data_IF_318642634255
#
_entry.id   IF_318642634255
#
_cell.length_a   1.000
_cell.length_b   1.000
_cell.length_c   1.000
_cell.angle_alpha   90.00
_cell.angle_beta   90.00
_cell.angle_gamma   90.00
#
_symmetry.space_group_name_H-M   'P 1'
#
loop_
_entity.id
_entity.type
_entity.pdbx_description
1 polymer ?
#
# COMPACT_ATOMS: atom_id res chain seq x y z
N UNK A 1 3.41 2.03 -11.77
CA UNK A 1 2.70 1.87 -13.00
C UNK A 1 3.32 1.08 -13.59
N UNK A 2 2.41 -0.20 -14.10
CA UNK A 2 2.99 -1.16 -15.02
C UNK A 2 1.81 -1.56 -16.25
N UNK A 3 2.06 -0.73 -17.06
CA UNK A 3 1.45 -0.94 -18.37
C UNK A 3 1.25 -2.72 -18.65
N UNK A 4 1.86 -3.31 -18.40
CA UNK A 4 1.91 -4.70 -18.29
C UNK A 4 0.86 -5.92 -17.88
N UNK A 5 0.73 -5.21 -16.15
CA UNK A 5 -0.38 -5.68 -15.38
C UNK A 5 -1.14 -5.17 -15.63
N UNK A 6 -1.49 -3.90 -16.41
CA UNK A 6 -3.17 -3.32 -16.58
C UNK A 6 -3.38 -4.09 -17.61
N UNK A 7 -2.81 -4.65 -19.12
CA UNK A 7 -2.72 -5.28 -19.79
C UNK A 7 -2.89 -6.35 -19.45
N UNK A 8 -2.57 -7.35 -18.91
CA UNK A 8 -2.62 -8.52 -18.36
C UNK A 8 -3.74 -8.82 -17.58
N UNK A 9 -4.51 -7.52 -16.55
CA UNK A 9 -5.53 -7.69 -16.04
C UNK A 9 -7.06 -7.02 -17.04
N UNK A 10 -6.34 -6.33 -17.94
CA UNK A 10 -8.03 -6.59 -19.12
C UNK A 10 -8.25 -7.17 -20.22
N UNK A 11 -7.00 -8.14 -20.02
CA UNK A 11 -7.60 -9.49 -20.74
C UNK A 11 -7.56 -10.47 -19.96
N UNK A 12 -7.53 -10.86 -18.81
CA UNK A 12 -8.10 -11.46 -17.51
C UNK A 12 -9.88 -10.95 -17.42
N UNK A 13 -9.85 -10.27 -16.67
CA UNK A 13 -11.54 -9.23 -16.93
C UNK A 13 -11.96 -9.85 -18.35
N UNK A 14 -11.43 -9.47 -19.73
CA UNK A 14 -12.13 -9.77 -21.08
C UNK A 14 -12.26 -11.57 -20.91
N UNK A 15 -11.66 -12.34 -20.69
CA UNK A 15 -11.65 -13.84 -21.41
C UNK A 15 -12.77 -13.84 -19.95
N UNK A 16 -13.04 -13.24 -18.75
CA UNK A 16 -13.68 -14.04 -18.00
C UNK A 16 -15.33 -13.08 -17.93
N UNK A 17 -15.80 -12.42 -18.74
CA UNK A 17 -16.81 -11.47 -19.02
C UNK A 17 -17.00 -10.67 -17.64
N UNK A 18 -15.82 -10.28 -17.18
CA UNK A 18 -16.01 -8.95 -16.40
C UNK A 18 -15.99 -7.72 -16.59
N UNK A 19 -17.25 -7.20 -16.38
CA UNK A 19 -17.06 -5.48 -16.48
C UNK A 19 -16.58 -4.66 -15.50
N UNK A 20 -14.96 -4.44 -16.02
CA UNK A 20 -14.16 -4.08 -14.91
C UNK A 20 -13.50 -2.56 -16.34
N UNK A 21 -13.63 -1.53 -15.58
CA UNK A 21 -12.72 -0.41 -16.21
C UNK A 21 -11.24 -0.29 -15.97
N UNK A 22 -10.32 -0.29 -16.70
CA UNK A 22 -8.85 -0.25 -16.18
C UNK A 22 -8.10 0.82 -16.63
N UNK A 23 -7.72 1.73 -15.48
CA UNK A 23 -6.79 3.16 -16.11
C UNK A 23 -5.65 3.34 -15.75
N UNK A 24 -4.69 2.89 -16.57
CA UNK A 24 -3.22 3.10 -16.50
C UNK A 24 -3.13 4.60 -15.79
N UNK A 25 -2.56 5.13 -14.20
CA UNK A 25 -2.53 6.52 -14.22
C UNK A 25 -1.65 6.03 -12.51
N UNK A 26 -1.26 7.80 -12.24
CA UNK A 26 -0.44 7.61 -10.72
C UNK A 26 -1.67 8.07 -9.93
N UNK A 27 -1.90 6.81 -9.10
CA UNK A 27 -3.06 7.09 -8.06
C UNK A 27 -2.94 8.60 -7.48
N UNK A 28 -1.70 8.85 -6.72
CA UNK A 28 -1.86 10.56 -6.33
C UNK A 28 -1.96 11.42 -7.34
N UNK A 29 -2.25 11.47 -8.78
CA UNK A 29 -2.40 12.61 -9.75
C UNK A 29 -3.59 11.80 -10.40
N UNK A 30 -3.96 10.93 -10.51
CA UNK A 30 -5.96 10.64 -11.30
C UNK A 30 -6.40 11.18 -10.60
N UNK A 31 -7.51 11.94 -11.18
CA UNK A 31 -8.51 12.29 -11.27
C UNK A 31 -9.66 12.02 -11.82
N UNK A 32 -10.36 10.89 -10.97
CA UNK A 32 -11.73 10.58 -11.78
C UNK A 32 -12.90 11.60 -11.49
N UNK A 33 -14.05 11.17 -12.30
CA UNK A 33 -15.19 11.96 -12.17
C UNK A 33 -16.40 11.22 -11.29
N UNK A 34 -17.43 12.29 -10.96
CA UNK A 34 -18.39 11.17 -10.01
C UNK A 34 -17.94 10.44 -8.52
N UNK A 35 -18.67 10.11 -8.65
CA UNK A 35 -18.71 9.51 -6.70
C UNK A 35 -18.79 8.22 -6.56
N UNK A 36 -18.18 7.31 -5.44
CA UNK A 36 -17.96 5.88 -5.36
C UNK A 36 -18.44 5.54 -4.20
N UNK A 37 -19.33 4.45 -4.35
CA UNK A 37 -20.18 3.74 -2.77
C UNK A 37 -18.95 2.85 -2.42
N UNK A 38 -17.80 2.46 -2.87
CA UNK A 38 -16.93 1.75 -2.35
C UNK A 38 -15.12 2.49 -2.92
N UNK A 39 -14.38 2.40 -2.21
CA UNK A 39 -13.20 3.07 -2.73
C UNK A 39 -12.35 1.80 -2.12
N UNK A 40 -11.46 1.43 -2.43
CA UNK A 40 -10.59 0.48 -1.74
C UNK A 40 -8.78 0.51 -2.47
N UNK A 41 -8.11 0.48 -1.17
CA UNK A 41 -6.61 0.69 -1.16
C UNK A 41 -6.35 -0.56 -0.41
N UNK A 42 -5.83 -2.17 -1.21
CA UNK A 42 -5.58 -2.78 -0.50
C UNK A 42 -3.75 -3.48 -0.69
N UNK A 43 -3.43 -4.29 -0.20
CA UNK A 43 -2.29 -4.41 -0.21
C UNK A 43 -1.55 -3.62 0.99
N UNK A 44 -1.62 -2.96 1.66
CA UNK A 44 -0.70 -1.93 2.61
C UNK A 44 -0.36 -1.03 1.68
N UNK A 45 -0.38 -1.22 0.61
CA UNK A 45 0.05 0.37 0.03
C UNK A 45 -0.09 2.25 0.62
N UNK A 46 -1.06 1.79 1.21
CA UNK A 46 -1.33 3.45 2.29
C UNK A 46 0.22 3.89 2.87
N UNK A 47 0.86 2.39 3.09
CA UNK A 47 1.92 2.46 3.85
C UNK A 47 3.39 3.28 3.38
N UNK A 48 2.93 2.93 2.13
CA UNK A 48 4.00 3.49 1.28
C UNK A 48 3.91 4.49 1.03
N UNK A 49 2.98 5.65 1.44
CA UNK A 49 2.72 7.08 1.26
C UNK A 49 2.87 7.67 2.14
N UNK A 50 3.96 8.73 1.93
CA UNK A 50 4.75 10.17 2.95
C UNK A 50 3.15 10.64 3.40
N UNK A 51 3.31 10.97 5.18
CA UNK A 51 2.41 11.80 5.36
C UNK A 51 1.64 12.78 4.62
N UNK A 52 2.46 13.39 3.99
CA UNK A 52 1.53 14.52 2.93
C UNK A 52 0.99 13.94 1.73
N UNK A 53 1.09 12.79 1.06
CA UNK A 53 0.42 12.09 0.19
C UNK A 53 -0.84 11.34 0.72
N UNK A 54 -0.37 10.98 1.87
CA UNK A 54 -1.77 10.06 2.76
C UNK A 54 -2.34 10.99 3.11
N UNK A 55 -2.53 12.35 3.69
CA UNK A 55 -3.40 13.18 4.07
C UNK A 55 -4.28 13.64 2.52
N UNK A 56 -3.39 13.76 1.45
CA UNK A 56 -4.09 14.09 0.31
C UNK A 56 -4.61 13.46 -0.34
N UNK A 57 -4.16 12.16 0.08
CA UNK A 57 -5.12 10.47 -0.73
C UNK A 57 -6.62 10.42 0.39
N UNK A 58 -6.20 10.50 1.83
CA UNK A 58 -7.48 10.68 2.32
C UNK A 58 -8.48 11.38 1.97
N UNK A 59 -7.88 13.04 1.99
CA UNK A 59 -8.89 14.42 1.55
C UNK A 59 -9.35 14.01 0.29
N UNK A 60 -8.95 13.09 -1.38
CA UNK A 60 -9.63 13.04 -2.00
C UNK A 60 -10.24 11.86 -2.38
N UNK A 61 -10.55 10.50 -1.55
CA UNK A 61 -11.19 9.95 -1.34
C UNK A 61 -12.67 10.31 -0.46
N UNK A 62 -12.48 11.49 0.88
CA UNK A 62 -13.72 11.72 1.06
C UNK A 62 -14.39 12.46 -0.33
N UNK A 63 -13.91 13.54 -0.88
CA UNK A 63 -14.62 14.10 -2.04
C UNK A 63 -15.36 13.31 -3.31
N UNK A 64 -14.11 12.16 -2.96
CA UNK A 64 -15.02 11.01 -4.40
C UNK A 64 -16.04 9.90 -3.71
N UNK A 65 -16.22 9.73 -2.47
CA UNK A 65 -17.17 9.11 -1.76
C UNK A 65 -18.45 9.41 -2.00
N UNK A 66 -19.44 8.71 -2.28
CA UNK A 66 -20.91 8.93 -2.06
C UNK A 66 -21.51 9.40 -0.65
N UNK A 67 -22.78 9.49 -0.81
CA UNK A 67 -23.11 9.78 0.69
C UNK A 67 -23.50 8.07 0.60
N UNK A 68 -23.24 7.76 1.82
CA UNK A 68 -23.59 5.98 2.47
C UNK A 68 -22.16 5.33 1.93
N UNK A 69 -21.30 6.12 1.30
CA UNK A 69 -20.08 4.85 0.54
C UNK A 69 -19.51 4.58 1.70
N UNK A 70 -18.09 3.46 1.41
CA UNK A 70 -17.40 3.15 2.27
C UNK A 70 -15.89 3.04 1.52
N UNK A 71 -14.75 3.32 2.25
CA UNK A 71 -13.57 3.41 1.91
C UNK A 71 -13.19 2.26 2.75
N UNK A 72 -12.56 1.20 2.08
CA UNK A 72 -11.89 0.10 2.83
C UNK A 72 -10.39 -0.13 2.32
N UNK A 73 -9.13 0.06 3.50
CA UNK A 73 -7.79 0.03 3.32
C UNK A 73 -7.29 -0.84 4.27
N UNK A 74 -6.19 -1.34 4.20
CA UNK A 74 -5.53 -2.25 5.23
C UNK A 74 -3.70 -1.41 5.00
N UNK A 75 -3.08 -1.51 6.63
CA UNK A 75 -1.71 -1.46 7.09
C UNK A 75 -1.56 -2.25 7.84
N UNK A 76 0.07 -1.93 7.69
CA UNK A 76 0.94 -2.61 8.54
C UNK A 76 0.74 -2.29 9.81
N UNK A 77 0.52 -3.53 11.09
CA UNK A 77 0.29 -3.03 12.39
C UNK A 77 2.13 -2.37 13.05
N UNK A 78 1.77 -2.34 14.19
CA UNK A 78 2.78 -2.07 15.34
C UNK A 78 3.72 -3.74 15.50
N UNK A 79 2.69 -4.48 15.07
CA UNK A 79 3.30 -5.62 15.94
C UNK A 79 4.63 -6.21 14.51
N UNK A 80 4.34 -6.11 13.35
CA UNK A 80 4.48 -6.18 12.02
C UNK A 80 6.27 -5.07 11.95
N UNK A 81 6.24 -4.43 12.21
CA UNK A 81 7.73 -3.07 12.78
C UNK A 81 8.18 -3.65 14.03
N UNK A 82 7.74 -4.41 15.10
CA UNK A 82 8.07 -5.04 16.16
C UNK A 82 9.22 -6.21 15.72
N UNK A 83 8.36 -6.89 14.87
CA UNK A 83 9.32 -7.92 14.05
C UNK A 83 10.59 -7.73 13.13
N UNK A 84 10.38 -6.48 12.51
CA UNK A 84 11.53 -5.77 11.44
C UNK A 84 12.46 -5.93 12.27
N UNK A 85 13.44 -6.44 11.05
CA UNK A 85 14.90 -5.95 11.54
C UNK A 85 15.58 -5.29 10.94
N UNK A 86 17.01 -5.05 11.07
CA UNK A 86 18.24 -4.21 10.95
C UNK A 86 18.75 -5.02 10.44
N UNK A 87 19.22 -5.24 9.16
CA UNK A 87 19.98 -6.18 8.39
C UNK A 87 20.18 -6.09 7.16
N UNK A 88 21.60 -6.17 6.91
CA UNK A 88 21.98 -6.44 5.25
C UNK A 88 22.41 -7.83 4.65
N UNK A 89 21.73 -7.73 3.38
CA UNK A 89 21.60 -9.11 2.62
C UNK A 89 22.00 -9.11 1.62
N UNK A 90 22.49 -10.08 0.73
CA UNK A 90 23.14 -9.86 -0.34
C UNK A 90 22.38 -11.27 -1.24
N UNK A 91 22.18 -11.60 -2.46
CA UNK A 91 21.78 -12.82 -2.84
C UNK A 91 21.72 -12.69 -4.87
N UNK A 92 22.56 -13.81 -5.10
CA UNK A 92 22.06 -13.68 -6.60
C UNK A 92 20.63 -14.09 -7.08
N UNK A 93 19.79 -13.50 -7.65
CA UNK A 93 18.75 -13.07 -8.52
C UNK A 93 17.64 -13.23 -7.12
N UNK A 94 17.98 -12.19 -6.32
CA UNK A 94 17.30 -11.83 -4.71
C UNK A 94 15.80 -11.34 -5.08
N UNK A 95 14.89 -12.21 -4.65
CA UNK A 95 13.79 -11.91 -4.57
C UNK A 95 13.01 -13.16 -5.97
N UNK A 96 13.98 -14.40 -6.24
CA UNK A 96 13.44 -15.14 -7.57
C UNK A 96 13.54 -14.29 -8.84
N UNK A 97 14.46 -13.69 -9.15
CA UNK A 97 14.48 -12.51 -10.26
C UNK A 97 13.84 -11.56 -10.78
N UNK A 98 12.91 -11.16 -9.61
CA UNK A 98 12.12 -9.84 -9.21
C UNK A 98 12.52 -8.67 -9.94
N UNK A 99 13.75 -8.61 -10.09
CA UNK A 99 14.52 -7.25 -10.31
C UNK A 99 15.04 -7.42 -11.59
N UNK A 100 14.84 -8.16 -12.63
CA UNK A 100 15.52 -7.81 -13.81
C UNK A 100 15.61 -9.83 -14.33
N UNK A 101 15.50 -9.79 -15.69
CA UNK A 101 15.24 -10.89 -16.55
C UNK A 101 16.93 -11.70 -16.37
N UNK A 102 17.29 -10.65 -16.70
CA UNK A 102 19.05 -10.81 -16.36
C UNK A 102 19.53 -11.42 -15.32
N UNK A 103 20.72 -12.08 -15.12
CA UNK A 103 21.40 -12.82 -13.78
C UNK A 103 22.03 -11.13 -13.24
N UNK A 104 21.85 -11.04 -12.02
CA UNK A 104 22.08 -9.93 -11.28
C UNK A 104 22.42 -10.35 -9.51
N UNK A 105 23.18 -9.26 -8.76
CA UNK A 105 22.74 -9.54 -7.23
C UNK A 105 22.10 -8.46 -6.69
N UNK A 106 21.27 -8.43 -6.17
CA UNK A 106 20.75 -8.04 -5.16
C UNK A 106 21.22 -7.87 -3.81
N UNK A 107 21.21 -6.20 -3.15
CA UNK A 107 21.34 -6.35 -2.16
C UNK A 107 20.47 -5.22 -1.49
N UNK A 108 20.09 -5.72 0.23
CA UNK A 108 18.92 -4.81 0.63
C UNK A 108 19.30 -4.55 2.14
N UNK A 109 19.39 -3.21 2.28
CA UNK A 109 19.82 -3.09 3.33
C UNK A 109 18.74 -2.22 4.19
N UNK A 110 18.28 -3.09 5.71
CA UNK A 110 16.50 -2.34 6.25
C UNK A 110 17.37 -1.74 7.22
N UNK A 111 16.55 -0.38 7.47
CA UNK A 111 16.87 0.34 8.49
C UNK A 111 15.19 0.48 9.10
N UNK A 112 15.59 0.79 10.56
CA UNK A 112 14.20 1.05 11.64
C UNK A 112 14.56 2.01 11.80
N UNK A 113 13.04 3.68 11.76
CA UNK A 113 13.05 4.24 12.87
C UNK A 113 12.06 4.52 13.92
N UNK A 114 12.67 3.56 14.73
CA UNK A 114 11.59 4.05 15.97
C UNK A 114 10.88 4.68 16.03
N UNK A 115 11.37 6.49 16.66
CA UNK A 115 10.57 7.11 16.85
C UNK A 115 9.09 7.67 15.79
N UNK A 116 9.56 7.43 14.47
CA UNK A 116 8.66 7.77 13.58
C UNK A 116 7.78 6.89 13.14
N UNK A 117 7.76 5.44 13.75
CA UNK A 117 7.40 3.79 13.55
C UNK A 117 7.49 3.85 11.34
N UNK A 118 8.29 3.94 11.07
CA UNK A 118 9.27 3.84 9.89
C UNK A 118 9.96 2.83 9.61
N UNK A 119 9.79 2.13 8.81
CA UNK A 119 11.12 1.59 8.17
C UNK A 119 11.57 1.37 6.61
N UNK A 120 12.67 1.41 6.25
CA UNK A 120 13.27 1.46 5.23
C UNK A 120 14.11 0.44 4.77
N UNK A 121 14.01 -0.48 3.40
CA UNK A 121 14.14 -1.17 2.97
C UNK A 121 15.14 -0.72 1.77
N UNK A 122 16.37 -0.43 1.81
CA UNK A 122 17.47 0.03 0.85
C UNK A 122 17.42 -1.37 0.02
N UNK A 123 16.96 -1.28 -1.36
CA UNK A 123 17.94 -2.40 -1.84
C UNK A 123 18.83 -1.72 -3.41
N UNK A 124 19.89 -2.54 -3.24
CA UNK A 124 20.80 -2.03 -4.80
C UNK A 124 21.37 -3.20 -5.34
N UNK A 125 20.56 -2.83 -6.93
CA UNK A 125 20.89 -4.43 -7.70
C UNK A 125 21.76 -3.78 -8.79
N UNK A 126 22.60 -4.91 -9.02
CA UNK A 126 23.63 -4.58 -9.73
C UNK A 126 23.71 -5.81 -10.55
N UNK A 127 23.56 -5.31 -11.85
CA UNK A 127 23.17 -6.01 -12.87
C UNK A 127 24.60 -5.78 -13.72
N UNK A 128 25.43 -6.61 -15.22
CA UNK A 128 26.40 -6.72 -15.55
C UNK A 128 26.48 -5.07 -16.37
N UNK A 129 25.22 -4.18 -16.44
CA UNK A 129 25.93 -2.68 -17.48
C UNK A 129 25.30 -1.65 -16.82
N UNK A 130 24.45 -2.28 -15.53
CA UNK A 130 23.88 -1.01 -14.55
C UNK A 130 23.60 -1.35 -13.51
N UNK A 131 23.63 -0.31 -12.19
CA UNK A 131 23.21 -0.43 -10.82
C UNK A 131 22.09 0.22 -10.75
N UNK A 132 21.41 -0.05 -10.24
CA UNK A 132 19.93 1.44 -9.63
C UNK A 132 20.03 1.07 -8.38
N UNK A 133 18.92 1.60 -7.78
CA UNK A 133 18.55 1.70 -6.36
C UNK A 133 17.28 1.61 -6.14
N UNK A 134 16.48 1.34 -5.41
CA UNK A 134 15.42 1.15 -4.91
C UNK A 134 14.99 1.32 -3.44
N UNK A 135 13.95 2.35 -2.87
CA UNK A 135 14.06 2.81 -1.43
C UNK A 135 12.33 2.59 -1.92
N UNK A 136 12.00 1.17 -0.53
CA UNK A 136 11.02 0.70 -0.32
C UNK A 136 10.63 1.30 1.19
N UNK A 137 9.64 2.47 1.59
CA UNK A 137 9.42 3.68 2.84
C UNK A 137 8.23 2.69 3.20
N UNK A 138 8.14 2.12 4.71
CA UNK A 138 6.84 2.08 4.93
C UNK A 138 6.56 2.69 6.19
N UNK A 139 5.47 3.30 6.11
CA UNK A 139 5.07 3.68 7.83
C UNK A 139 4.19 2.51 8.39
N UNK A 140 3.83 1.86 9.54
CA UNK A 140 3.68 1.36 10.30
C UNK A 140 2.51 2.08 11.55
N UNK A 141 1.37 0.96 11.68
CA UNK A 141 0.17 1.79 12.01
C UNK A 141 -0.09 1.43 13.73
N UNK A 142 -0.44 2.02 14.58
CA UNK A 142 -1.80 1.79 15.24
C UNK A 142 -3.27 2.27 14.57
N UNK A 143 -4.52 1.09 15.49
CA UNK A 143 -6.19 2.05 14.84
C UNK A 143 -5.98 3.82 15.38
N UNK A 144 -5.32 3.84 16.55
CA UNK A 144 -5.39 5.56 17.25
C UNK A 144 -5.12 6.11 15.76
N UNK A 145 -3.44 5.94 15.40
CA UNK A 145 -2.76 6.96 14.78
C UNK A 145 -3.51 6.91 13.54
N UNK A 146 -4.21 5.88 13.31
CA UNK A 146 -4.57 5.91 11.62
C UNK A 146 -6.38 6.46 11.78
N UNK A 147 -6.50 6.41 12.90
CA UNK A 147 -7.74 7.06 13.16
C UNK A 147 -7.73 8.87 13.06
N UNK A 148 -6.60 9.13 13.71
CA UNK A 148 -6.29 10.28 13.62
C UNK A 148 -5.99 10.95 12.07
N UNK A 149 -5.24 10.22 11.41
CA UNK A 149 -5.14 10.47 9.87
C UNK A 149 -6.81 10.90 9.19
N UNK A 150 -7.20 9.47 8.83
CA UNK A 150 -8.86 9.73 8.68
C UNK A 150 -9.93 11.24 9.56
N UNK A 151 -9.88 11.14 10.39
CA UNK A 151 -10.55 12.42 11.37
C UNK A 151 -9.70 14.01 10.73
N UNK A 152 -8.41 13.79 10.59
CA UNK A 152 -8.04 15.06 10.01
C UNK A 152 -8.60 15.24 8.46
N UNK A 153 -9.06 13.83 8.07
CA UNK A 153 -9.14 14.45 6.19
C UNK A 153 -11.11 14.74 5.92
N UNK A 154 -11.85 14.48 7.34
CA UNK A 154 -13.19 14.19 7.69
C UNK A 154 -13.88 13.33 7.30
N UNK A 155 -13.27 11.85 7.94
CA UNK A 155 -13.77 10.65 7.63
C UNK A 155 -13.57 9.92 9.18
N UNK A 156 -14.49 9.17 9.33
CA UNK A 156 -14.43 8.34 10.65
C UNK A 156 -14.11 6.76 10.30
N UNK A 157 -13.46 6.37 11.06
CA UNK A 157 -13.33 4.85 10.98
C UNK A 157 -14.56 4.30 11.49
N UNK A 158 -15.49 3.04 11.06
CA UNK A 158 -16.69 2.71 10.66
C UNK A 158 -16.54 1.22 11.52
N UNK A 159 -15.66 0.55 11.13
CA UNK A 159 -14.96 -0.96 11.16
C UNK A 159 -13.71 -0.86 11.58
N UNK A 160 -12.89 -1.80 12.12
CA UNK A 160 -12.11 -2.74 12.06
C UNK A 160 -11.79 -4.28 12.26
N UNK A 161 -10.95 -4.58 11.27
CA UNK A 161 -10.96 -6.17 10.95
C UNK A 161 -8.82 -6.04 11.03
N UNK A 162 -8.93 -7.98 10.53
CA UNK A 162 -7.79 -8.52 10.83
C UNK A 162 -7.05 -8.10 9.49
N UNK A 163 -8.07 -8.17 8.42
CA UNK A 163 -7.68 -8.34 6.62
C UNK A 163 -9.05 -7.59 6.31
N UNK A 164 -8.58 -7.62 5.18
CA UNK A 164 -9.66 -6.72 3.91
C UNK A 164 -10.22 -8.13 3.74
N UNK A 165 -10.52 -9.55 4.51
CA UNK A 165 -11.96 -10.49 4.24
C UNK A 165 -12.77 -10.06 5.02
N UNK A 166 -12.82 -9.32 6.36
CA UNK A 166 -13.17 -9.08 7.06
C UNK A 166 -13.13 -10.08 8.33
N UNK A 167 -12.18 -11.05 8.73
CA UNK A 167 -11.88 -11.33 9.94
C UNK A 167 -11.60 -10.71 11.08
N UNK A 168 -12.20 -11.55 12.01
CA UNK A 168 -11.96 -10.65 13.35
C UNK A 168 -11.02 -9.69 13.89
N UNK A 169 -10.81 -8.50 14.28
CA UNK A 169 -9.68 -7.53 14.84
C UNK A 169 -8.89 -8.38 15.85
N UNK A 170 -7.55 -8.88 15.13
CA UNK A 170 -6.53 -9.33 16.26
C UNK A 170 -5.51 -8.14 16.25
N UNK A 171 -5.46 -7.92 17.57
CA UNK A 171 -4.41 -6.69 17.88
C UNK A 171 -2.80 -7.26 17.94
N UNK A 172 -2.43 -8.46 17.73
CA UNK A 172 -1.87 -9.63 17.48
C UNK A 172 -0.70 -10.04 15.67
N UNK A 173 -1.94 -9.56 15.26
CA UNK A 173 -1.76 -9.50 13.54
C UNK A 173 -0.67 -8.61 12.75
N UNK A 174 0.07 -9.14 12.20
CA UNK A 174 1.21 -8.45 11.35
C UNK A 174 0.18 -6.84 10.67
N UNK A 175 -1.24 -7.30 10.24
CA UNK A 175 -1.82 -5.91 9.27
C UNK A 175 -2.97 -5.78 9.96
N UNK A 176 -3.87 -4.60 9.50
CA UNK A 176 -5.07 -4.48 9.78
C UNK A 176 -6.33 -4.35 8.44
N UNK A 177 -7.10 -3.80 8.81
CA UNK A 177 -8.04 -3.35 7.92
C UNK A 177 -8.98 -2.53 8.49
N UNK A 178 -9.27 -1.88 7.73
CA UNK A 178 -10.48 -0.51 8.20
C UNK A 178 -11.70 -0.08 7.02
N UNK A 179 -12.19 -0.13 8.01
CA UNK A 179 -13.45 0.68 7.02
C UNK A 179 -14.04 1.62 7.48
N UNK A 180 -14.12 3.05 6.26
CA UNK A 180 -14.34 4.60 6.46
C UNK A 180 -15.42 4.78 5.72
N UNK A 181 -16.35 5.92 6.51
CA UNK A 181 -17.12 6.38 5.96
C UNK A 181 -16.65 8.05 6.43
N UNK A 182 -17.69 9.00 5.42
CA UNK A 182 -18.13 10.20 5.82
C UNK A 182 -18.79 9.88 7.59
N UNK A 183 -18.77 11.41 8.07
CA UNK A 183 -19.57 11.44 9.62
C UNK A 183 -21.48 11.03 8.73
#
# INVERSE_FOLDING_TARGET
FSARSIEYARDFATRNNLDISYTEADYLEYRPEGGFDLITMIMCDFCALSPKQRAAMLMKYNKLLSDGGRIVLDVYSLKSFADKKEESIYEKNQLDGFWSAEPYYGFVTSFKYDKEKVSLDKFTIIERKRQREVYNWLQYFTPDSLKQEAHAAGLEIDALYSDVAGNQYDSGAAEFAVVMKKP
#
